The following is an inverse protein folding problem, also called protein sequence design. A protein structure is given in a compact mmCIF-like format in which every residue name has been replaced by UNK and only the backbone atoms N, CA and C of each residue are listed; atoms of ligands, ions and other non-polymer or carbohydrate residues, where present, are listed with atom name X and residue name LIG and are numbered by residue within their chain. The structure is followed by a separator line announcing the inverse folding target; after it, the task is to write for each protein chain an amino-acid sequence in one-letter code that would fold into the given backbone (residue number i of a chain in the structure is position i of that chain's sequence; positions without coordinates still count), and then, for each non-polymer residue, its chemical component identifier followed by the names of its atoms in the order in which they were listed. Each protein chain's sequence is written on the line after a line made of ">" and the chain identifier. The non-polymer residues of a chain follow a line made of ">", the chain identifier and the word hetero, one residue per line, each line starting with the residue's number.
data_IF_085802718629
#
_entry.id   IF_085802718629
#
_cell.length_a   1.000
_cell.length_b   1.000
_cell.length_c   1.000
_cell.angle_alpha   90.00
_cell.angle_beta   90.00
_cell.angle_gamma   90.00
#
_symmetry.space_group_name_H-M   'P 1'
#
loop_
_entity.id
_entity.type
_entity.pdbx_description
1 polymer ?
#
# COMPACT_ATOMS: atom_id res chain seq x y z
N UNK A 1 -0.47 -7.99 4.08
CA UNK A 1 0.18 -7.18 4.94
C UNK A 1 -1.29 -6.46 5.35
N UNK A 2 -0.64 -6.05 6.60
CA UNK A 2 -1.92 -5.11 7.60
C UNK A 2 -1.31 -3.43 7.42
N UNK A 3 -2.89 -2.56 7.56
CA UNK A 3 -1.38 -1.06 7.68
C UNK A 3 -1.38 -0.78 8.86
N UNK A 4 -0.62 -0.30 9.32
CA UNK A 4 -0.13 -0.28 10.89
C UNK A 4 -0.21 1.59 10.97
N UNK A 5 -0.14 2.08 9.70
CA UNK A 5 -0.15 3.56 10.03
C UNK A 5 -0.31 4.33 8.24
N UNK A 6 -0.93 5.60 8.58
CA UNK A 6 -1.43 6.61 7.69
C UNK A 6 -0.40 7.69 8.23
N UNK A 7 -0.09 9.31 7.19
CA UNK A 7 0.18 10.47 7.04
C UNK A 7 -0.37 10.90 6.35
N UNK A 8 -0.56 12.27 6.43
CA UNK A 8 -0.53 13.59 5.62
C UNK A 8 0.69 14.12 4.87
N UNK A 9 0.87 14.04 3.46
CA UNK A 9 2.18 14.12 2.67
C UNK A 9 1.73 15.72 2.05
N UNK A 10 2.60 16.63 2.60
CA UNK A 10 2.74 18.08 2.17
C UNK A 10 2.75 18.30 0.84
N UNK A 11 1.57 19.26 0.39
CA UNK A 11 1.23 19.32 -1.00
C UNK A 11 0.73 17.80 -1.28
N UNK A 12 0.12 17.06 -1.08
CA UNK A 12 -0.65 16.17 -2.20
C UNK A 12 -1.81 15.81 -0.70
N UNK A 13 -3.30 15.60 -1.60
CA UNK A 13 -4.87 15.72 -1.16
C UNK A 13 -4.60 14.19 -0.68
N UNK A 14 -4.22 12.86 -0.34
CA UNK A 14 -3.90 11.65 -0.77
C UNK A 14 -2.40 11.49 0.05
N UNK A 15 -2.97 10.67 1.65
CA UNK A 15 -2.32 10.46 2.87
C UNK A 15 -1.40 9.34 2.28
N UNK A 16 -0.21 8.84 3.05
CA UNK A 16 0.94 8.22 2.39
C UNK A 16 0.09 6.41 3.47
N UNK A 17 0.12 5.76 3.05
CA UNK A 17 0.09 4.34 3.74
C UNK A 17 1.49 3.28 3.99
N UNK A 18 1.11 3.18 5.62
CA UNK A 18 2.47 2.24 5.84
C UNK A 18 1.67 0.55 6.08
N UNK A 19 2.59 -0.33 5.42
CA UNK A 19 2.14 -1.47 5.94
C UNK A 19 2.98 -2.41 6.06
N UNK A 20 2.90 -3.23 7.49
CA UNK A 20 3.60 -4.66 7.61
C UNK A 20 3.21 -5.82 7.63
N UNK A 21 3.77 -6.93 7.37
CA UNK A 21 4.01 -8.21 7.10
C UNK A 21 3.42 -8.61 8.54
N UNK A 22 2.38 -9.29 8.80
CA UNK A 22 1.84 -10.08 10.18
C UNK A 22 2.58 -11.52 10.26
N UNK A 23 2.78 -11.54 9.05
CA UNK A 23 3.52 -13.04 9.40
C UNK A 23 4.30 -12.83 10.25
N UNK A 24 4.57 -14.32 11.61
CA UNK A 24 5.60 -14.06 12.48
C UNK A 24 7.00 -14.08 11.94
N UNK A 25 8.07 -13.57 12.37
CA UNK A 25 9.40 -13.36 11.84
C UNK A 25 9.44 -12.65 11.04
N UNK A 26 8.41 -11.99 10.18
CA UNK A 26 8.36 -10.87 8.81
C UNK A 26 8.73 -9.40 9.37
N UNK A 27 9.72 -8.75 8.13
CA UNK A 27 10.15 -7.90 8.54
C UNK A 27 9.70 -7.47 7.23
N UNK A 28 9.12 -7.76 6.02
CA UNK A 28 8.47 -6.82 5.09
C UNK A 28 7.61 -5.55 5.46
N UNK A 29 7.81 -4.83 4.96
CA UNK A 29 7.16 -3.60 4.73
C UNK A 29 6.66 -2.92 3.28
N UNK A 30 5.72 -2.22 3.40
CA UNK A 30 5.36 -1.85 1.82
C UNK A 30 4.20 -0.24 2.36
N UNK A 31 5.27 0.63 1.31
CA UNK A 31 4.55 2.10 1.18
C UNK A 31 3.61 2.33 0.46
N UNK A 32 2.42 2.90 0.62
CA UNK A 32 1.74 3.20 -0.81
C UNK A 32 1.76 4.85 -0.39
N UNK A 33 1.64 4.94 -1.55
CA UNK A 33 1.79 6.59 -1.82
C UNK A 33 1.11 6.82 -3.40
N UNK A 34 0.20 7.81 -3.68
CA UNK A 34 -0.10 8.59 -5.01
C UNK A 34 0.60 9.86 -5.14
N UNK A 35 1.29 9.72 -6.34
CA UNK A 35 1.58 11.20 -6.70
C UNK A 35 1.00 12.61 -6.63
N UNK A 36 1.08 13.55 -6.18
CA UNK A 36 0.28 14.34 -6.21
C UNK A 36 -0.13 15.46 -7.84
N UNK A 37 1.26 15.06 -8.31
CA UNK A 37 0.69 15.97 -9.71
C UNK A 37 0.53 14.74 -11.14
N UNK A 38 0.37 13.79 -10.52
CA UNK A 38 -0.47 12.82 -11.26
C UNK A 38 -1.39 11.76 -10.23
N UNK A 39 -2.34 12.04 -9.80
CA UNK A 39 -3.25 11.84 -9.02
C UNK A 39 -3.90 9.92 -9.65
N UNK A 40 -3.49 10.05 -11.17
CA UNK A 40 -3.87 8.20 -11.45
C UNK A 40 -2.66 7.18 -11.31
N UNK A 41 -1.75 7.91 -10.81
CA UNK A 41 -0.01 6.96 -10.40
C UNK A 41 0.31 6.88 -9.40
N UNK A 42 0.05 5.56 -8.52
CA UNK A 42 -0.09 5.06 -7.33
C UNK A 42 1.72 4.59 -7.38
N UNK A 43 2.57 4.93 -6.33
CA UNK A 43 4.10 4.16 -6.42
C UNK A 43 3.54 3.31 -4.76
N UNK A 44 3.86 2.14 -5.06
CA UNK A 44 4.00 1.13 -4.17
C UNK A 44 5.22 0.56 -4.21
N UNK A 45 6.18 0.73 -2.81
CA UNK A 45 6.94 0.39 -2.62
C UNK A 45 7.52 -0.86 -1.39
N UNK A 46 8.26 -1.72 -1.44
CA UNK A 46 8.23 -2.95 -0.93
C UNK A 46 9.90 -2.51 -0.31
N UNK A 47 9.94 -3.31 0.93
CA UNK A 47 11.28 -3.40 1.54
C UNK A 47 11.12 -4.75 2.37
N UNK A 48 12.11 -5.27 1.61
CA UNK A 48 12.47 -6.62 2.20
C UNK A 48 11.92 -7.81 1.49
N UNK A 49 11.92 -9.06 2.02
CA UNK A 49 11.95 -10.51 1.16
C UNK A 49 11.08 -11.23 2.23
N UNK A 50 9.72 -11.86 1.34
CA UNK A 50 8.99 -12.46 2.31
C UNK A 50 9.81 -14.38 2.21
N UNK A 51 9.87 -14.67 3.58
CA UNK A 51 10.48 -16.01 3.39
C UNK A 51 9.78 -17.11 4.08
N UNK A 52 7.88 -16.97 3.48
CA UNK A 52 7.16 -17.43 4.58
C UNK A 52 6.49 -17.76 3.18
N UNK A 53 5.36 -18.97 3.11
CA UNK A 53 4.41 -19.06 1.85
C UNK A 53 3.31 -17.77 2.27
N UNK A 54 2.61 -17.25 0.85
CA UNK A 54 1.78 -16.14 1.00
C UNK A 54 0.43 -17.28 1.57
N UNK A 55 -0.02 -16.80 2.27
CA UNK A 55 -1.42 -17.51 2.67
C UNK A 55 -2.52 -16.91 1.76
N UNK A 56 -2.48 -15.40 1.34
CA UNK A 56 -3.26 -15.02 0.79
C UNK A 56 -2.72 -14.40 -0.74
N UNK A 57 -2.17 -15.23 -1.94
CA UNK A 57 -1.66 -15.27 -3.05
C UNK A 57 -2.77 -13.76 -3.57
N UNK A 58 -2.02 -12.95 -3.86
CA UNK A 58 -3.20 -11.68 -4.39
C UNK A 58 -3.36 -10.51 -3.26
N UNK A 59 -2.56 -9.58 -2.80
CA UNK A 59 -2.60 -8.30 -2.41
C UNK A 59 -3.07 -7.66 -3.77
N UNK A 60 -4.22 -8.36 -4.75
CA UNK A 60 -5.00 -7.94 -5.93
C UNK A 60 -4.71 -6.32 -6.06
N UNK A 61 -3.99 -5.83 -6.96
CA UNK A 61 -3.70 -4.25 -7.47
C UNK A 61 -5.07 -3.80 -7.54
N UNK A 62 -6.27 -4.15 -7.66
CA UNK A 62 -7.74 -3.57 -7.58
C UNK A 62 -8.10 -3.28 -5.88
N UNK A 63 -7.54 -4.13 -4.98
CA UNK A 63 -8.24 -3.87 -3.34
C UNK A 63 -7.08 -2.67 -3.11
N UNK A 64 -5.86 -2.48 -3.86
CA UNK A 64 -4.90 -1.11 -3.28
C UNK A 64 -5.81 -0.07 -3.78
N UNK A 65 -6.12 -0.19 -5.04
CA UNK A 65 -6.31 1.14 -5.70
C UNK A 65 -7.91 1.45 -5.18
N UNK A 66 -8.69 0.26 -4.97
CA UNK A 66 -9.92 0.60 -3.85
C UNK A 66 -10.22 1.13 -2.96
N UNK A 67 -8.68 0.80 -2.08
CA UNK A 67 -8.67 1.21 -0.79
C UNK A 67 -8.08 2.67 -0.81
N UNK A 68 -7.48 3.04 -2.00
CA UNK A 68 -7.16 4.64 -2.39
C UNK A 68 -8.33 5.52 -3.05
N UNK A 69 -9.34 4.78 -2.87
CA UNK A 69 -10.21 5.40 -4.00
C UNK A 69 -9.98 5.93 -5.49
N UNK A 70 -9.09 5.09 -5.98
CA UNK A 70 -8.82 5.11 -7.75
C UNK A 70 -10.10 5.11 -8.71
N UNK A 71 -10.56 3.50 -8.34
CA UNK A 71 -11.92 3.41 -8.95
C UNK A 71 -12.77 3.58 -8.04
N UNK A 72 -13.23 5.61 -8.13
CA UNK A 72 -14.43 5.51 -7.58
C UNK A 72 -15.33 5.27 -8.73
N UNK A 73 -16.14 4.19 -8.39
CA UNK A 73 -16.99 3.74 -9.97
C UNK A 73 -18.20 5.01 -9.64
N UNK A 74 -18.70 5.34 -10.78
CA UNK A 74 -19.76 6.14 -11.16
C UNK A 74 -20.87 5.16 -10.76
#
# INVERSE_FOLDING_TARGET
>A
MEEVWTKAVKNNKFPRSYYRCTHQGCKVKKQVQRLTRDEGVVVTTYEGIHSHPIEKSTDNFEHILSQMQIYTSY
#
